data_IF_194198833417
#
_entry.id   IF_194198833417
#
_cell.length_a   1.000
_cell.length_b   1.000
_cell.length_c   1.000
_cell.angle_alpha   90.00
_cell.angle_beta   90.00
_cell.angle_gamma   90.00
#
_symmetry.space_group_name_H-M   'P 1'
#
loop_
_entity.id
_entity.type
_entity.pdbx_description
1 polymer ?
#
# COMPACT_ATOMS: atom_id res chain seq x y z
N UNK A 1 -10.15 10.07 32.64
CA UNK A 1 -10.61 10.73 31.81
C UNK A 1 -11.63 11.02 32.14
N UNK A 2 -12.66 10.60 32.83
CA UNK A 2 -14.42 11.16 33.40
C UNK A 2 -14.15 12.83 33.56
N UNK A 3 -12.99 12.47 34.81
CA UNK A 3 -12.76 13.90 35.50
C UNK A 3 -12.25 14.83 34.83
N UNK A 4 -10.96 14.71 33.94
CA UNK A 4 -10.76 15.53 32.69
C UNK A 4 -11.85 15.85 31.79
N UNK A 5 -13.22 14.87 31.46
CA UNK A 5 -14.26 15.87 30.46
C UNK A 5 -15.01 16.16 31.31
N UNK A 6 -15.60 16.45 32.65
CA UNK A 6 -16.17 17.15 33.31
C UNK A 6 -15.57 18.67 33.56
N UNK A 7 -14.15 18.43 33.79
CA UNK A 7 -13.14 19.80 33.76
C UNK A 7 -13.34 20.47 32.32
N UNK A 8 -12.86 20.02 31.55
CA UNK A 8 -13.14 20.37 29.88
C UNK A 8 -14.01 20.96 29.81
N UNK A 9 -15.77 20.54 30.00
CA UNK A 9 -17.11 20.96 29.75
C UNK A 9 -17.25 22.50 30.51
N UNK A 10 -16.97 22.10 31.93
CA UNK A 10 -16.80 23.38 33.09
C UNK A 10 -15.86 24.52 31.81
N UNK A 11 -15.17 25.01 32.18
CA UNK A 11 -13.90 25.27 31.43
C UNK A 11 -14.04 26.04 30.28
N UNK A 12 -14.25 25.22 28.97
CA UNK A 12 -15.00 25.12 27.85
C UNK A 12 -16.25 26.54 28.21
N UNK A 13 -17.07 25.87 28.53
CA UNK A 13 -18.64 26.78 28.43
C UNK A 13 -18.45 27.72 29.38
N UNK A 14 -17.35 27.84 30.69
CA UNK A 14 -17.10 29.24 30.78
C UNK A 14 -16.25 30.49 30.16
N UNK A 15 -15.11 29.74 29.41
CA UNK A 15 -14.86 30.41 28.56
C UNK A 15 -15.39 31.42 27.10
N UNK A 16 -16.41 29.68 26.82
CA UNK A 16 -17.22 30.50 25.80
C UNK A 16 -18.25 31.32 25.73
N UNK A 17 -18.88 31.45 26.99
CA UNK A 17 -19.38 32.84 27.59
C UNK A 17 -18.48 34.23 27.80
N UNK A 18 -17.39 33.78 28.22
CA UNK A 18 -16.15 35.46 28.23
C UNK A 18 -16.53 35.63 26.80
N UNK A 19 -16.06 34.52 25.62
CA UNK A 19 -16.03 35.20 24.11
C UNK A 19 -16.91 35.86 23.74
N UNK A 20 -18.28 35.67 24.48
CA UNK A 20 -19.41 35.70 23.56
C UNK A 20 -19.87 37.61 24.37
N UNK A 21 -19.14 37.60 25.35
CA UNK A 21 -19.70 38.77 26.33
C UNK A 21 -18.36 40.12 26.02
N UNK A 22 -17.45 39.39 25.19
CA UNK A 22 -16.49 39.91 24.48
C UNK A 22 -16.50 40.80 23.07
N UNK A 23 -17.42 40.13 23.07
CA UNK A 23 -18.10 40.76 21.41
C UNK A 23 -18.68 41.51 21.25
N UNK A 24 -19.67 41.94 22.70
CA UNK A 24 -20.72 42.91 23.01
C UNK A 24 -19.98 43.90 23.99
N UNK A 25 -18.68 43.73 23.87
CA UNK A 25 -18.08 45.02 24.39
C UNK A 25 -17.90 44.92 26.09
N UNK A 26 -18.65 43.99 27.11
CA UNK A 26 -19.22 43.69 28.51
C UNK A 26 -17.99 43.38 29.08
N UNK A 27 -16.49 42.57 28.47
CA UNK A 27 -15.38 42.15 29.60
C UNK A 27 -14.04 42.77 28.67
N UNK A 28 -13.10 43.06 29.52
CA UNK A 28 -11.73 43.36 29.16
C UNK A 28 -10.98 42.60 28.22
N UNK A 29 -10.14 43.15 27.42
CA UNK A 29 -9.32 42.18 26.24
C UNK A 29 -8.38 40.98 27.61
N UNK A 30 -8.07 41.92 28.48
CA UNK A 30 -7.38 41.28 29.04
C UNK A 30 -8.18 39.73 29.67
N UNK A 31 -9.16 39.72 30.27
CA UNK A 31 -10.14 38.50 30.41
C UNK A 31 -10.40 37.72 29.35
N UNK A 32 -10.90 38.35 28.30
CA UNK A 32 -11.11 37.88 27.25
C UNK A 32 -9.30 36.42 26.70
N UNK A 33 -8.02 36.95 26.92
CA UNK A 33 -7.27 36.46 26.64
C UNK A 33 -7.44 35.24 27.80
N UNK A 34 -6.84 35.45 28.84
CA UNK A 34 -7.08 34.22 29.82
C UNK A 34 -8.21 32.94 29.58
N UNK A 35 -9.56 33.59 29.33
CA UNK A 35 -10.41 32.63 28.71
C UNK A 35 -10.11 31.73 27.67
N UNK A 36 -9.65 32.96 26.51
CA UNK A 36 -8.95 31.66 25.45
C UNK A 36 -8.16 30.40 25.66
N UNK A 37 -6.98 31.60 26.91
CA UNK A 37 -5.56 30.52 27.56
C UNK A 37 -6.41 29.69 27.59
N UNK A 38 -7.28 29.35 28.87
CA UNK A 38 -7.44 28.58 29.66
C UNK A 38 -8.60 27.36 29.00
N UNK A 39 -8.99 27.95 27.86
CA UNK A 39 -10.30 26.82 26.98
C UNK A 39 -8.72 25.89 26.06
N UNK A 40 -7.63 26.51 25.55
CA UNK A 40 -6.82 26.21 24.88
C UNK A 40 -6.00 25.23 25.99
N UNK A 41 -5.91 25.19 26.83
CA UNK A 41 -4.94 24.63 28.23
C UNK A 41 -6.32 23.20 28.00
N UNK A 42 -6.89 23.64 28.81
CA UNK A 42 -8.19 22.40 28.82
C UNK A 42 -8.51 21.74 27.98
N UNK A 43 -8.52 21.66 26.51
CA UNK A 43 -9.03 21.36 25.35
C UNK A 43 -7.23 20.14 25.01
N UNK A 44 -6.53 21.01 25.03
CA UNK A 44 -5.33 20.19 24.81
C UNK A 44 -5.23 18.70 26.17
N UNK A 45 -5.17 19.23 27.11
CA UNK A 45 -5.13 18.29 28.14
C UNK A 45 -6.35 16.74 28.22
N UNK A 46 -7.97 17.49 27.66
CA UNK A 46 -8.34 16.55 27.31
C UNK A 46 -8.18 16.04 26.08
N UNK A 47 -7.66 15.98 25.23
CA UNK A 47 -7.75 15.21 23.85
C UNK A 47 -6.32 14.79 24.08
N UNK A 48 -5.15 14.66 25.10
CA UNK A 48 -4.31 13.73 25.67
C UNK A 48 -4.78 12.54 26.33
N UNK A 49 -5.74 12.84 26.94
CA UNK A 49 -6.00 11.91 28.02
C UNK A 49 -7.31 10.53 27.46
N UNK A 50 -7.90 11.04 26.38
CA UNK A 50 -8.44 11.05 25.13
C UNK A 50 -8.06 10.01 24.15
N UNK A 51 -6.69 10.79 23.68
CA UNK A 51 -5.94 9.67 23.15
C UNK A 51 -5.22 8.54 23.83
N UNK A 52 -4.96 8.74 24.96
CA UNK A 52 -4.36 7.25 26.10
C UNK A 52 -5.54 6.46 25.98
N UNK A 53 -6.74 7.16 26.49
CA UNK A 53 -7.83 6.30 26.28
C UNK A 53 -8.08 5.30 25.18
N UNK A 54 -8.22 6.03 24.23
CA UNK A 54 -8.05 5.02 22.77
C UNK A 54 -7.09 3.98 22.52
N UNK A 55 -5.85 4.58 23.18
CA UNK A 55 -4.65 3.84 22.33
C UNK A 55 -4.85 2.85 23.56
N UNK A 56 -5.63 2.10 25.00
CA UNK A 56 -5.93 1.19 25.61
C UNK A 56 -6.58 0.45 24.46
N UNK A 57 -7.24 0.30 23.89
CA UNK A 57 -8.18 -0.52 22.49
C UNK A 57 -7.50 -0.35 21.26
N UNK A 58 -6.78 -1.65 21.53
CA UNK A 58 -6.11 -1.82 20.09
C UNK A 58 -7.44 -2.02 18.85
N UNK A 59 -7.18 -1.27 17.91
CA UNK A 59 -8.36 -1.74 16.75
C UNK A 59 -7.43 -1.71 15.50
N UNK A 60 -8.48 -2.54 14.63
CA UNK A 60 -7.74 -3.31 13.10
C UNK A 60 -7.93 -2.10 12.30
N UNK A 61 -7.05 -1.64 11.87
CA UNK A 61 -7.04 -0.38 11.08
C UNK A 61 -7.42 -0.64 9.48
N UNK A 62 -7.91 -1.80 9.25
CA UNK A 62 -8.50 -1.97 8.43
C UNK A 62 -9.37 -3.85 7.82
N UNK A 63 -10.10 -4.06 7.43
CA UNK A 63 -10.70 -5.17 6.99
C UNK A 63 -9.86 -6.11 6.23
N UNK A 64 -10.09 -7.49 7.50
CA UNK A 64 -9.04 -8.53 6.89
C UNK A 64 -8.76 -9.44 8.03
N UNK A 65 -7.61 -10.35 7.49
CA UNK A 65 -7.70 -11.27 8.42
C UNK A 65 -6.59 -11.05 9.65
N UNK A 66 -6.70 -12.15 10.63
CA UNK A 66 -5.80 -12.21 11.48
C UNK A 66 -4.72 -13.58 11.02
N UNK A 67 -3.29 -12.97 10.64
CA UNK A 67 -2.52 -13.75 10.20
C UNK A 67 -1.90 -15.10 11.53
N UNK A 68 -1.81 -13.72 12.78
CA UNK A 68 -0.65 -14.44 13.84
C UNK A 68 -1.07 -13.55 14.94
N UNK A 69 -1.30 -13.49 15.96
CA UNK A 69 -1.42 -13.12 17.61
C UNK A 69 -0.26 -13.96 18.36
N UNK A 70 0.71 -12.64 18.43
CA UNK A 70 1.88 -12.85 18.86
C UNK A 70 1.75 -12.93 20.59
N UNK A 71 0.79 -12.81 21.29
CA UNK A 71 0.67 -12.54 22.80
C UNK A 71 -0.94 -13.41 23.17
N UNK A 72 -0.96 -13.92 24.21
CA UNK A 72 -2.18 -14.08 24.40
C UNK A 72 -2.62 -13.30 25.76
N UNK A 73 -3.64 -13.32 26.64
CA UNK A 73 -4.37 -12.21 27.60
C UNK A 73 -4.42 -13.46 28.55
N UNK A 74 -3.60 -12.50 29.88
CA UNK A 74 -3.29 -12.02 30.20
C UNK A 74 -1.38 -11.62 30.07
N UNK A 75 -1.20 -11.46 29.25
CA UNK A 75 0.07 -10.94 29.14
C UNK A 75 0.92 -8.95 28.96
N UNK A 76 1.72 -9.16 29.69
CA UNK A 76 2.38 -7.90 29.28
C UNK A 76 3.17 -7.34 28.54
N UNK A 77 2.83 -6.58 27.63
CA UNK A 77 3.57 -6.26 26.68
C UNK A 77 4.38 -4.56 26.64
N UNK A 78 5.72 -4.66 25.92
CA UNK A 78 6.13 -3.23 25.82
C UNK A 78 5.61 -2.43 24.35
N UNK A 79 6.10 -1.45 24.56
CA UNK A 79 5.73 -0.12 23.63
C UNK A 79 6.27 -0.76 22.21
N UNK A 80 5.79 -1.02 20.98
CA UNK A 80 6.58 -1.03 19.56
C UNK A 80 6.33 -2.35 19.93
N UNK A 81 5.89 -3.56 20.12
CA UNK A 81 5.82 -4.68 20.43
C UNK A 81 4.56 -4.90 19.08
N UNK A 82 5.03 -5.90 18.34
CA UNK A 82 3.83 -6.31 17.76
C UNK A 82 2.70 -6.93 18.40
N UNK A 83 1.70 -7.42 18.27
CA UNK A 83 1.21 -7.76 18.97
C UNK A 83 -0.23 -8.71 18.42
N UNK A 84 -0.39 -8.44 17.15
CA UNK A 84 -0.94 -9.06 16.04
C UNK A 84 -0.60 -8.84 14.67
N UNK A 85 -0.60 -9.16 13.94
CA UNK A 85 -0.68 -9.36 11.93
C UNK A 85 -1.42 -9.71 11.31
N UNK A 86 -2.17 -8.84 10.60
CA UNK A 86 -3.03 -8.41 9.59
C UNK A 86 -2.69 -9.34 8.12
N UNK A 87 -3.81 -9.31 7.06
CA UNK A 87 -3.71 -9.04 5.56
C UNK A 87 -4.69 -8.64 5.40
N UNK A 88 -4.90 -7.84 4.94
CA UNK A 88 -5.87 -7.27 3.54
C UNK A 88 -6.74 -8.03 2.85
N UNK A 89 -7.73 -8.11 3.02
CA UNK A 89 -8.18 -8.90 2.32
C UNK A 89 -8.72 -8.52 0.41
N UNK A 90 -8.46 -7.49 0.30
CA UNK A 90 -8.75 -6.50 -1.39
C UNK A 90 -7.90 -7.23 -2.01
N UNK A 91 -6.84 -7.28 -2.19
CA UNK A 91 -6.11 -7.85 -3.37
C UNK A 91 -4.38 -8.37 -2.77
N UNK A 92 -3.86 -8.84 -3.79
CA UNK A 92 -2.94 -9.65 -3.36
C UNK A 92 -1.56 -8.73 -3.75
N UNK A 93 -0.69 -8.21 -3.56
CA UNK A 93 0.87 -8.39 -4.34
C UNK A 93 1.28 -9.09 -5.04
N UNK A 94 1.96 -9.30 -6.11
CA UNK A 94 2.47 -10.21 -6.68
C UNK A 94 3.85 -9.35 -7.31
N UNK A 95 5.19 -10.04 -6.55
CA UNK A 95 6.18 -9.55 -6.87
C UNK A 95 6.96 -10.40 -7.75
N UNK A 96 7.49 -9.41 -8.90
CA UNK A 96 8.15 -10.83 -10.03
C UNK A 96 9.90 -9.73 -10.40
N UNK A 97 10.89 -10.25 -10.71
CA UNK A 97 11.42 -10.17 -11.16
C UNK A 97 12.19 -10.45 -12.56
N UNK A 98 12.06 -9.25 -12.97
CA UNK A 98 12.47 -8.68 -14.89
C UNK A 98 14.11 -8.28 -14.72
N UNK A 99 14.81 -9.04 -15.51
CA UNK A 99 16.07 -8.94 -16.15
C UNK A 99 15.80 -7.15 -16.92
N UNK A 100 17.64 -6.46 -16.63
CA UNK A 100 17.48 -5.74 -17.22
C UNK A 100 17.06 -4.92 -18.43
N UNK A 101 17.55 -6.07 -19.63
CA UNK A 101 16.57 -5.77 -20.97
C UNK A 101 15.08 -5.89 -20.89
N UNK A 102 14.66 -5.98 -20.13
CA UNK A 102 13.09 -6.26 -20.26
C UNK A 102 12.84 -4.46 -19.25
N UNK A 103 13.43 -4.48 -18.33
CA UNK A 103 13.24 -3.19 -17.42
C UNK A 103 13.52 -2.05 -18.52
N UNK A 104 14.65 -1.80 -19.57
CA UNK A 104 14.75 -0.91 -20.33
C UNK A 104 13.79 -0.77 -21.24
N UNK A 105 13.06 -1.70 -21.26
CA UNK A 105 12.35 -1.50 -22.43
C UNK A 105 10.51 -1.62 -21.64
N UNK A 106 10.31 -1.22 -20.43
CA UNK A 106 8.93 -1.32 -19.55
C UNK A 106 7.94 -0.08 -20.26
N UNK A 107 8.57 0.42 -20.94
CA UNK A 107 7.63 1.75 -21.27
C UNK A 107 6.63 0.89 -22.51
N UNK A 108 7.30 -0.48 -22.85
CA UNK A 108 6.44 -1.16 -24.12
C UNK A 108 5.57 -2.76 -23.53
N UNK A 109 5.52 -2.36 -22.16
CA UNK A 109 4.83 -3.31 -21.36
C UNK A 109 2.98 -2.78 -21.83
N UNK A 110 2.29 -3.69 -21.97
CA UNK A 110 1.03 -3.30 -22.23
C UNK A 110 0.24 -4.05 -21.64
N UNK A 111 0.15 -5.50 -21.38
CA UNK A 111 -0.51 -6.33 -20.80
C UNK A 111 0.13 -7.19 -19.17
N UNK A 112 -0.85 -7.52 -18.58
CA UNK A 112 -0.33 -8.01 -17.08
C UNK A 112 -1.03 -9.03 -17.02
N UNK A 113 -0.90 -11.01 -16.96
CA UNK A 113 -1.87 -11.38 -16.18
C UNK A 113 -0.99 -12.46 -15.62
N UNK A 114 -1.48 -13.09 -14.84
CA UNK A 114 -0.99 -14.23 -14.08
C UNK A 114 -1.62 -15.80 -14.32
N UNK A 115 -1.26 -16.74 -13.62
CA UNK A 115 -1.21 -18.40 -13.49
C UNK A 115 -0.73 -18.72 -12.82
N UNK A 116 -1.85 -19.74 -11.70
CA UNK A 116 -1.31 -19.86 -10.37
C UNK A 116 -1.46 -21.77 -10.80
N UNK A 117 -0.78 -22.57 -10.23
CA UNK A 117 -0.56 -24.12 -10.43
C UNK A 117 -1.69 -24.48 -10.28
N UNK A 118 -2.32 -23.66 -8.62
CA UNK A 118 -3.84 -24.45 -8.34
C UNK A 118 -5.11 -23.83 -9.16
N UNK A 119 -4.75 -23.34 -10.04
CA UNK A 119 -5.82 -22.65 -11.08
C UNK A 119 -5.40 -22.74 -12.57
N UNK A 120 -5.18 -23.71 -13.66
CA UNK A 120 -4.10 -23.66 -14.54
C UNK A 120 -5.04 -22.72 -15.59
N UNK A 121 -6.17 -23.11 -15.74
CA UNK A 121 -6.75 -22.73 -17.01
C UNK A 121 -7.31 -20.89 -16.45
N UNK A 122 -7.11 -20.56 -15.60
CA UNK A 122 -8.37 -18.90 -14.80
C UNK A 122 -6.53 -18.21 -15.35
N UNK A 123 -6.83 -17.08 -16.23
CA UNK A 123 -6.26 -15.87 -16.65
C UNK A 123 -6.38 -14.67 -15.60
N UNK A 124 -5.69 -14.54 -14.56
CA UNK A 124 -5.73 -13.71 -13.68
C UNK A 124 -5.17 -12.51 -13.98
N UNK A 125 -5.80 -11.51 -14.04
CA UNK A 125 -5.62 -10.09 -14.81
C UNK A 125 -4.87 -9.50 -13.28
N UNK A 126 -3.29 -8.75 -14.03
CA UNK A 126 -2.68 -7.92 -13.23
C UNK A 126 -2.86 -6.21 -13.72
N UNK A 127 -2.59 -5.75 -12.76
CA UNK A 127 -2.49 -3.95 -12.81
C UNK A 127 -1.11 -3.83 -12.00
N UNK A 128 -0.47 -3.10 -12.96
CA UNK A 128 1.10 -3.14 -12.31
C UNK A 128 1.03 -1.67 -11.45
N UNK A 129 1.91 -1.78 -10.59
CA UNK A 129 2.00 -0.78 -9.31
C UNK A 129 3.06 -0.03 -9.62
N UNK A 130 4.10 -0.46 -9.66
CA UNK A 130 5.29 0.04 -9.20
C UNK A 130 6.39 -1.27 -10.05
N UNK A 131 7.63 -0.56 -10.64
CA UNK A 131 8.76 -0.95 -10.93
C UNK A 131 9.97 -0.34 -9.78
N UNK A 132 10.68 -1.27 -9.16
CA UNK A 132 11.91 -0.52 -8.42
C UNK A 132 12.62 -0.13 -9.49
N UNK A 133 13.43 1.02 -9.10
CA UNK A 133 14.40 1.85 -9.99
C UNK A 133 15.93 1.46 -9.81
N UNK A 134 16.14 0.35 -8.76
CA UNK A 134 17.18 -0.23 -8.45
C UNK A 134 17.44 -1.77 -8.19
N UNK A 135 18.09 -2.27 -9.43
CA UNK A 135 18.09 -3.84 -9.28
C UNK A 135 18.40 -4.44 -7.90
N UNK A 136 18.15 -5.50 -7.80
CA UNK A 136 18.80 -6.07 -6.41
C UNK A 136 20.18 -7.00 -6.82
N UNK A 137 20.74 -7.84 -6.24
CA UNK A 137 21.89 -8.13 -6.20
C UNK A 137 22.03 -8.97 -7.44
N UNK A 138 21.36 -9.47 -7.99
CA UNK A 138 21.13 -10.60 -9.05
C UNK A 138 21.27 -9.75 -9.95
N UNK A 139 21.04 -8.54 -9.85
CA UNK A 139 20.85 -7.36 -11.16
C UNK A 139 19.46 -7.90 -12.19
N UNK A 140 17.96 -7.69 -11.05
CA UNK A 140 17.22 -8.17 -11.34
C UNK A 140 16.29 -6.53 -10.46
N UNK A 141 15.33 -6.00 -11.61
CA UNK A 141 14.37 -5.50 -11.03
C UNK A 141 12.52 -6.07 -10.47
N UNK A 142 12.38 -5.39 -9.58
CA UNK A 142 11.49 -5.97 -8.99
C UNK A 142 10.26 -4.92 -9.37
N UNK A 143 9.09 -6.02 -9.96
CA UNK A 143 8.01 -5.72 -10.96
C UNK A 143 6.94 -5.69 -9.26
N UNK A 144 5.95 -4.69 -9.19
CA UNK A 144 5.03 -5.31 -8.33
C UNK A 144 4.06 -5.17 -8.81
N UNK A 145 3.09 -6.29 -8.55
CA UNK A 145 1.33 -6.21 -9.42
C UNK A 145 0.48 -6.33 -8.50
N UNK A 146 -0.67 -5.69 -8.64
CA UNK A 146 -1.80 -5.75 -7.75
C UNK A 146 -2.91 -7.01 -8.42
N UNK A 147 -2.76 -8.34 -7.88
CA UNK A 147 -3.85 -9.04 -8.37
C UNK A 147 -5.41 -8.89 -7.61
N UNK A 148 -6.27 -8.73 -7.98
CA UNK A 148 -7.70 -8.87 -7.22
C UNK A 148 -7.80 -10.18 -6.44
N UNK A 149 -8.55 -10.06 -5.46
CA UNK A 149 -8.43 -11.34 -4.48
C UNK A 149 -9.36 -12.51 -5.14
N UNK A 150 -8.93 -13.66 -5.37
CA UNK A 150 -9.36 -14.98 -5.96
C UNK A 150 -9.23 -15.96 -4.40
N UNK A 151 -10.48 -16.14 -4.10
CA UNK A 151 -10.64 -17.14 -3.02
C UNK A 151 -10.14 -18.70 -2.82
N UNK A 152 -9.40 -18.87 -3.89
CA UNK A 152 -8.31 -20.17 -4.42
C UNK A 152 -7.33 -19.75 -3.96
N UNK A 153 -6.62 -18.35 -3.85
CA UNK A 153 -5.14 -17.92 -3.89
C UNK A 153 -5.17 -17.88 -2.43
N UNK A 154 -3.78 -17.89 -1.98
CA UNK A 154 -3.32 -17.33 -0.27
C UNK A 154 -1.79 -16.84 -0.87
N UNK A 155 -1.75 -15.96 0.20
CA UNK A 155 -0.43 -15.45 0.42
C UNK A 155 0.56 -16.60 0.38
N UNK A 156 1.66 -16.19 0.25
CA UNK A 156 2.98 -17.69 -0.17
C UNK A 156 3.09 -18.20 -0.87
N UNK A 157 1.75 -18.32 -1.72
CA UNK A 157 1.49 -19.36 -3.43
C UNK A 157 2.52 -18.54 -4.42
N UNK A 158 2.95 -19.42 -4.92
CA UNK A 158 3.58 -19.06 -5.95
C UNK A 158 2.66 -19.12 -7.39
N UNK A 159 2.93 -17.73 -8.66
CA UNK A 159 2.16 -17.72 -9.98
C UNK A 159 3.04 -16.85 -10.94
N UNK A 160 2.72 -17.77 -12.10
CA UNK A 160 3.40 -17.29 -13.34
C UNK A 160 3.05 -16.18 -13.94
N UNK A 161 3.96 -15.21 -13.96
CA UNK A 161 3.63 -13.96 -14.90
C UNK A 161 3.50 -13.78 -15.79
N UNK A 162 3.01 -13.43 -16.93
CA UNK A 162 3.04 -13.01 -18.47
C UNK A 162 3.16 -11.87 -18.28
N UNK A 163 3.92 -11.02 -19.50
CA UNK A 163 3.62 -9.73 -19.77
C UNK A 163 4.11 -9.54 -21.10
N UNK A 164 2.97 -8.62 -21.52
CA UNK A 164 2.73 -8.57 -23.14
C UNK A 164 3.28 -7.37 -23.21
N UNK A 165 4.38 -7.21 -24.23
CA UNK A 165 4.78 -6.05 -25.03
C UNK A 165 4.02 -5.38 -26.24
N UNK A 166 4.40 -4.44 -26.31
CA UNK A 166 4.02 -4.00 -27.14
C UNK A 166 4.13 -4.50 -28.88
N UNK A 167 3.49 -4.62 -30.15
CA UNK A 167 4.09 -5.34 -31.17
C UNK A 167 5.23 -4.05 -31.55
N UNK A 168 6.42 -4.92 -32.09
CA UNK A 168 7.31 -4.16 -32.59
C UNK A 168 6.64 -3.61 -34.15
N UNK A 169 7.11 -2.71 -34.25
CA UNK A 169 6.63 -1.93 -35.84
C UNK A 169 7.56 -2.43 -36.58
N UNK A 170 8.85 -3.52 -36.67
CA UNK A 170 9.57 -4.10 -37.38
C UNK A 170 8.49 -5.57 -37.91
N UNK A 171 8.57 -5.63 -39.61
CA UNK A 171 8.10 -7.31 -39.49
C UNK A 171 8.47 -8.24 -39.02
N UNK A 172 8.32 -9.13 -38.04
CA UNK A 172 9.43 -10.40 -38.00
C UNK A 172 8.52 -11.69 -38.64
N UNK A 173 9.66 -12.27 -39.22
CA UNK A 173 8.78 -13.63 -40.07
C UNK A 173 9.88 -14.45 -38.81
N UNK A 174 9.04 -15.55 -38.38
CA UNK A 174 9.69 -16.66 -37.54
C UNK A 174 9.42 -17.61 -39.14
N UNK A 175 11.30 -18.03 -38.95
CA UNK A 175 11.63 -19.06 -39.50
C UNK A 175 12.45 -19.86 -39.16
N UNK A 176 12.28 -21.98 -39.77
CA UNK A 176 12.44 -22.86 -38.60
C UNK A 176 13.78 -22.50 -38.81
N UNK A 177 14.61 -23.37 -37.74
CA UNK A 177 16.36 -22.93 -37.93
C UNK A 177 17.08 -23.90 -39.02
N UNK A 178 16.79 -24.81 -39.77
CA UNK A 178 16.58 -25.52 -40.75
C UNK A 178 16.79 -24.58 -42.02
N UNK A 179 15.85 -23.28 -42.24
CA UNK A 179 15.98 -22.64 -43.05
C UNK A 179 17.22 -21.72 -43.07
N UNK A 180 18.09 -21.22 -42.49
CA UNK A 180 19.03 -20.82 -41.81
C UNK A 180 20.40 -21.28 -42.51
N UNK A 181 21.06 -20.56 -43.65
CA UNK A 181 22.33 -20.85 -43.73
C UNK A 181 23.18 -19.96 -43.37
N UNK A 182 24.47 -19.98 -43.41
CA UNK A 182 25.48 -19.14 -43.03
C UNK A 182 26.69 -19.12 -44.10
N UNK A 183 26.70 -17.71 -44.30
CA UNK A 183 27.66 -17.07 -45.16
C UNK A 183 28.49 -16.12 -44.54
N UNK A 184 29.71 -15.82 -44.85
CA UNK A 184 30.94 -14.69 -44.27
C UNK A 184 30.66 -14.48 -42.91
N UNK A 185 30.30 -15.26 -41.83
CA UNK A 185 30.25 -15.12 -40.60
C UNK A 185 27.99 -14.60 -40.01
N UNK A 186 27.86 -14.80 -41.19
CA UNK A 186 26.50 -13.73 -40.97
C UNK A 186 25.42 -15.04 -41.64
N UNK A 187 24.42 -15.13 -41.03
CA UNK A 187 22.84 -15.58 -40.87
C UNK A 187 21.83 -15.21 -41.83
N UNK A 188 21.80 -16.24 -43.04
CA UNK A 188 20.56 -15.77 -44.23
C UNK A 188 19.31 -17.01 -44.30
N UNK A 189 18.68 -16.44 -44.78
CA UNK A 189 17.07 -16.66 -45.27
C UNK A 189 16.86 -17.01 -47.07
N UNK A 190 16.53 -18.34 -47.38
CA UNK A 190 16.60 -17.59 -49.16
C UNK A 190 14.46 -16.96 -48.93
N UNK A 191 14.82 -16.49 -49.95
CA UNK A 191 13.43 -15.13 -49.57
C UNK A 191 12.19 -15.96 -50.88
N UNK A 192 11.50 -16.64 -51.70
CA UNK A 192 11.08 -17.14 -52.71
C UNK A 192 9.88 -15.67 -53.25
N UNK A 193 10.07 -15.15 -54.28
CA UNK A 193 9.53 -14.18 -54.38
C UNK A 193 8.95 -14.40 -56.14
N UNK A 194 7.53 -15.21 -55.74
CA UNK A 194 6.52 -15.05 -57.27
C UNK A 194 6.62 -14.17 -58.43
#
# INVERSE_FOLDING_TARGET
FNATQAEYTQVKGEADRIIELYRRGSVSVNEYDKAVAARKRVTALYNAHRNALNDTRLKAPFDGYVQNKYFNAPEIVNQGTPVVSMIDNDYFEVDVNIPSGDFIRREDFMTFHANADVCPDSILPLELLDITQGANYNQLFTARFRLKRNPVLAPGMSVSVTIGFKPSSEAMSIVPVSALFMKDGQSFVWLYNE
#
